data_IF_083673512063
#
_entry.id   IF_083673512063
#
_cell.length_a   1.000
_cell.length_b   1.000
_cell.length_c   1.000
_cell.angle_alpha   90.00
_cell.angle_beta   90.00
_cell.angle_gamma   90.00
#
_symmetry.space_group_name_H-M   'P 1'
#
loop_
_entity.id
_entity.type
_entity.pdbx_description
1 polymer ?
#
# COMPACT_ATOMS: atom_id res chain seq x y z
N UNK A 1 -44.72 7.56 24.17
CA UNK A 1 -43.48 8.22 23.28
C UNK A 1 -43.57 7.81 22.08
N UNK A 2 -43.16 8.66 20.92
CA UNK A 2 -43.04 8.03 19.97
C UNK A 2 -42.09 7.93 19.29
N UNK A 3 -41.80 6.81 18.98
CA UNK A 3 -40.43 5.90 18.61
C UNK A 3 -39.43 6.91 17.41
N UNK A 4 -38.32 6.90 17.67
CA UNK A 4 -37.86 7.76 16.68
C UNK A 4 -37.49 6.69 15.69
N UNK A 5 -37.67 6.68 14.59
CA UNK A 5 -37.30 5.80 13.64
C UNK A 5 -35.62 6.32 13.13
N UNK A 6 -35.26 5.47 13.53
CA UNK A 6 -34.00 4.84 12.84
C UNK A 6 -33.63 4.36 11.44
N UNK A 7 -32.46 5.38 10.92
CA UNK A 7 -32.15 4.65 9.55
C UNK A 7 -30.73 4.37 9.55
N UNK A 8 -30.57 3.38 9.06
CA UNK A 8 -28.55 3.19 8.46
C UNK A 8 -28.53 3.55 6.95
N UNK A 9 -27.80 5.14 6.76
CA UNK A 9 -27.67 4.96 5.25
C UNK A 9 -26.47 3.68 4.61
N UNK A 10 -27.07 2.78 3.61
CA UNK A 10 -26.04 1.70 3.05
C UNK A 10 -25.63 1.96 2.40
N UNK A 11 -24.15 1.89 1.74
CA UNK A 11 -23.66 2.09 0.31
C UNK A 11 -24.97 0.75 -0.82
N UNK A 12 -24.84 1.37 -1.60
CA UNK A 12 -25.42 0.88 -2.82
C UNK A 12 -24.89 -0.47 -2.95
N UNK A 13 -25.20 -2.03 -3.37
CA UNK A 13 -24.50 -2.92 -3.30
C UNK A 13 -23.17 -3.08 -4.10
N UNK A 14 -23.35 -2.74 -5.37
CA UNK A 14 -21.90 -2.52 -6.58
C UNK A 14 -20.85 -1.63 -5.70
N UNK A 15 -21.38 -0.24 -4.57
CA UNK A 15 -20.03 0.23 -4.14
C UNK A 15 -19.72 -0.53 -2.58
N UNK A 16 -20.41 -1.15 -1.98
CA UNK A 16 -19.86 -2.00 -1.07
C UNK A 16 -19.48 -2.93 -1.33
N UNK A 17 -19.52 -3.65 -2.42
CA UNK A 17 -18.40 -4.89 -3.54
C UNK A 17 -16.95 -4.24 -3.47
N UNK A 18 -16.94 -3.01 -4.40
CA UNK A 18 -16.04 -2.23 -4.13
C UNK A 18 -15.24 -1.51 -3.09
N UNK A 19 -15.84 -1.25 -2.11
CA UNK A 19 -15.17 -1.46 -0.78
C UNK A 19 -14.74 -2.58 0.20
N UNK A 20 -15.61 -3.61 -0.13
CA UNK A 20 -14.58 -4.67 0.20
C UNK A 20 -13.14 -5.08 -0.82
N UNK A 21 -13.43 -4.96 -1.76
CA UNK A 21 -12.56 -5.20 -2.61
C UNK A 21 -10.89 -4.07 -2.28
N UNK A 22 -11.26 -2.82 -2.21
CA UNK A 22 -10.17 -1.89 -1.68
C UNK A 22 -9.48 -2.09 -0.75
N UNK A 23 -10.34 -2.30 0.24
CA UNK A 23 -10.10 -3.14 1.79
C UNK A 23 -9.19 -3.86 1.62
N UNK A 24 -9.52 -5.04 1.54
CA UNK A 24 -8.84 -6.63 0.53
C UNK A 24 -7.85 -6.05 0.13
N UNK A 25 -7.59 -5.74 -0.76
CA UNK A 25 -6.42 -5.28 -2.03
C UNK A 25 -5.75 -4.62 -1.22
N UNK A 26 -5.85 -3.23 -0.46
CA UNK A 26 -5.16 -2.31 0.19
C UNK A 26 -4.25 -3.17 1.72
N UNK A 27 -4.97 -4.13 2.49
CA UNK A 27 -4.55 -4.96 3.36
C UNK A 27 -3.60 -5.90 2.90
N UNK A 28 -3.89 -6.97 1.59
CA UNK A 28 -3.19 -7.27 0.72
C UNK A 28 -1.59 -7.06 0.56
N UNK A 29 -2.02 -5.44 0.47
CA UNK A 29 -0.44 -4.48 -0.89
C UNK A 29 -0.49 -4.55 0.93
N UNK A 30 -0.51 -3.77 2.00
CA UNK A 30 0.45 -3.75 3.19
C UNK A 30 1.04 -5.61 3.78
N UNK A 31 0.22 -6.25 3.74
CA UNK A 31 0.88 -7.43 4.27
C UNK A 31 2.36 -8.01 3.10
N UNK A 32 2.00 -8.10 2.07
CA UNK A 32 2.92 -8.58 1.31
C UNK A 32 4.37 -7.41 1.41
N UNK A 33 4.14 -6.29 1.33
CA UNK A 33 4.84 -4.96 1.59
C UNK A 33 5.84 -5.32 2.72
N UNK A 34 5.07 -5.67 3.70
CA UNK A 34 5.99 -5.84 4.59
C UNK A 34 6.68 -7.32 5.11
N UNK A 35 5.86 -8.14 4.22
CA UNK A 35 6.68 -9.58 4.33
C UNK A 35 7.95 -9.58 3.11
N UNK A 36 8.04 -8.92 2.42
CA UNK A 36 9.41 -8.49 1.71
C UNK A 36 10.55 -7.62 2.74
N UNK A 37 9.84 -7.13 3.21
CA UNK A 37 10.89 -6.37 4.54
C UNK A 37 11.52 -7.56 5.46
N UNK A 38 10.54 -8.53 6.38
CA UNK A 38 10.54 -9.49 6.95
C UNK A 38 11.48 -10.54 6.80
N UNK A 39 11.46 -10.65 5.46
CA UNK A 39 12.16 -12.13 4.88
C UNK A 39 13.78 -11.51 4.57
N UNK A 40 14.11 -10.03 4.68
CA UNK A 40 15.57 -9.63 4.64
C UNK A 40 16.52 -10.30 5.05
N UNK A 41 16.17 -10.75 6.39
CA UNK A 41 17.53 -10.94 7.14
C UNK A 41 17.74 -12.10 6.81
N UNK A 42 17.03 -13.06 6.56
CA UNK A 42 16.93 -14.72 5.91
C UNK A 42 18.01 -14.70 4.68
N UNK A 43 17.73 -13.85 4.10
CA UNK A 43 17.84 -13.36 2.31
C UNK A 43 19.31 -12.90 2.54
N UNK A 44 19.91 -12.10 3.98
CA UNK A 44 21.11 -11.33 3.90
C UNK A 44 21.96 -12.88 4.42
N UNK A 45 21.84 -13.46 4.42
CA UNK A 45 22.53 -15.15 4.73
C UNK A 45 23.34 -15.75 3.69
N UNK A 46 22.67 -15.09 2.43
CA UNK A 46 22.96 -15.24 0.89
C UNK A 46 24.48 -15.06 0.23
N UNK A 47 25.54 -15.76 0.18
CA UNK A 47 26.68 -14.99 -0.71
C UNK A 47 26.03 -13.90 -1.94
N UNK A 48 26.66 -12.71 -2.31
CA UNK A 48 26.40 -11.78 -2.55
C UNK A 48 25.73 -11.93 -4.38
N UNK A 49 26.10 -13.08 -5.07
CA UNK A 49 25.42 -13.85 -6.16
C UNK A 49 24.41 -13.89 -6.30
N UNK A 50 24.17 -14.97 -5.08
CA UNK A 50 23.23 -15.31 -4.58
C UNK A 50 21.77 -14.34 -4.02
N UNK A 51 22.52 -13.68 -3.55
CA UNK A 51 21.53 -12.74 -3.06
C UNK A 51 20.61 -12.01 -3.91
N UNK A 52 21.74 -11.44 -4.90
CA UNK A 52 21.17 -10.01 -5.91
C UNK A 52 20.12 -11.22 -6.92
N UNK A 53 20.50 -12.06 -7.33
CA UNK A 53 19.61 -13.42 -7.74
C UNK A 53 18.23 -13.37 -7.11
N UNK A 54 18.68 -13.83 -5.94
CA UNK A 54 17.24 -13.84 -4.73
C UNK A 54 15.78 -12.51 -4.78
N UNK A 55 16.88 -11.32 -4.73
CA UNK A 55 16.23 -10.29 -4.69
C UNK A 55 15.76 -9.90 -6.07
N UNK A 56 16.20 -10.04 -7.29
CA UNK A 56 15.82 -9.76 -8.45
C UNK A 56 14.51 -10.62 -8.93
N UNK A 57 14.35 -12.41 -8.22
CA UNK A 57 13.16 -12.87 -8.65
C UNK A 57 12.27 -12.13 -7.50
N UNK A 58 11.95 -11.52 -6.45
CA UNK A 58 11.32 -10.99 -5.82
C UNK A 58 10.82 -9.87 -6.42
N UNK A 59 11.89 -8.94 -6.81
CA UNK A 59 11.43 -7.41 -7.41
C UNK A 59 10.89 -7.93 -8.73
N UNK A 60 11.08 -9.04 -9.67
CA UNK A 60 10.36 -9.20 -10.95
C UNK A 60 9.38 -9.62 -10.75
N UNK A 61 9.12 -10.38 -9.47
CA UNK A 61 7.16 -11.16 -8.83
C UNK A 61 6.32 -9.74 -8.61
N UNK A 62 7.07 -8.55 -8.02
CA UNK A 62 6.35 -7.80 -7.42
C UNK A 62 5.86 -6.28 -8.12
N UNK A 63 7.01 -5.86 -9.59
CA UNK A 63 6.99 -4.73 -9.85
C UNK A 63 5.64 -4.44 -10.62
N UNK A 64 4.76 -5.37 -10.95
CA UNK A 64 3.43 -4.24 -11.43
C UNK A 64 2.45 -4.90 -10.21
N UNK A 65 2.44 -5.89 -9.84
CA UNK A 65 1.60 -6.10 -8.44
C UNK A 65 1.33 -4.87 -7.50
N UNK A 66 2.48 -4.12 -7.05
CA UNK A 66 2.46 -3.12 -6.25
C UNK A 66 2.19 -1.94 -6.77
N UNK A 67 2.14 -1.56 -8.65
CA UNK A 67 1.72 -0.31 -8.62
C UNK A 67 0.08 -0.89 -8.59
N UNK A 68 -0.66 -1.40 -9.67
CA UNK A 68 -1.92 -1.92 -9.52
C UNK A 68 -2.99 -2.15 -8.24
N UNK A 69 -2.13 -2.98 -7.55
CA UNK A 69 -2.96 -2.95 -6.19
C UNK A 69 -3.43 -1.98 -5.26
N UNK A 70 -1.90 -0.30 -5.92
CA UNK A 70 -1.94 0.52 -4.78
C UNK A 70 -3.32 1.98 -5.71
N UNK A 71 -3.24 1.61 -6.63
CA UNK A 71 -4.18 2.42 -8.00
C UNK A 71 -5.31 2.26 -7.56
N UNK A 72 -5.42 1.04 -7.74
CA UNK A 72 -7.28 0.16 -7.52
C UNK A 72 -7.63 0.66 -6.12
N UNK A 73 -6.94 0.55 -5.10
CA UNK A 73 -7.28 0.85 -3.43
C UNK A 73 -7.66 2.04 -3.42
N UNK A 74 -6.59 3.06 -3.93
CA UNK A 74 -6.98 4.06 -4.18
C UNK A 74 -8.02 4.78 -5.02
N UNK A 75 -8.06 4.53 -6.27
CA UNK A 75 -9.45 4.82 -7.13
C UNK A 75 -10.71 4.34 -6.25
N UNK A 76 -10.78 3.00 -5.64
CA UNK A 76 -11.57 3.03 -5.09
C UNK A 76 -12.03 3.57 -3.81
N UNK A 77 -11.23 4.26 -2.64
CA UNK A 77 -11.33 4.81 -1.87
C UNK A 77 -11.69 6.37 -2.26
N UNK A 78 -10.84 7.15 -2.99
CA UNK A 78 -11.20 8.19 -3.63
C UNK A 78 -12.49 8.50 -4.22
N UNK A 79 -12.90 7.08 -4.96
CA UNK A 79 -14.61 7.47 -5.88
C UNK A 79 -15.59 7.20 -4.58
N UNK A 80 -15.48 6.69 -3.63
CA UNK A 80 -16.06 6.49 -2.33
C UNK A 80 -16.33 7.73 -1.53
N UNK A 81 -14.89 8.37 -1.55
CA UNK A 81 -14.79 9.47 -0.86
C UNK A 81 -15.53 10.90 -1.55
N UNK A 82 -15.52 10.89 -2.64
CA UNK A 82 -16.04 11.79 -3.90
C UNK A 82 -17.57 12.06 -3.65
N UNK A 83 -18.38 10.74 -3.64
CA UNK A 83 -19.51 10.45 -3.72
C UNK A 83 -20.28 10.83 -2.40
N UNK A 84 -19.73 10.41 -1.07
CA UNK A 84 -20.08 11.39 -0.10
C UNK A 84 -20.29 12.72 0.38
N UNK A 85 -21.30 12.82 1.22
CA UNK A 85 -21.36 14.59 1.41
C UNK A 85 -20.05 15.18 2.01
N UNK A 86 -19.53 16.42 1.40
CA UNK A 86 -18.38 16.85 1.82
C UNK A 86 -18.44 17.13 3.00
N UNK A 87 -16.97 17.44 3.57
CA UNK A 87 -16.90 16.97 5.32
C UNK A 87 -17.40 16.81 6.10
N UNK A 88 -18.11 15.09 5.68
CA UNK A 88 -18.53 14.38 6.82
C UNK A 88 -17.07 13.51 7.14
N UNK A 89 -17.31 12.93 8.07
CA UNK A 89 -16.11 11.89 8.66
C UNK A 89 -15.78 11.08 7.43
N UNK A 90 -16.50 9.67 7.31
CA UNK A 90 -15.99 9.22 5.86
C UNK A 90 -15.54 9.74 4.92
N UNK A 91 -16.13 10.40 4.57
CA UNK A 91 -15.41 11.48 3.09
C UNK A 91 -13.98 12.04 3.47
N UNK A 92 -13.73 12.22 4.56
CA UNK A 92 -12.38 12.59 4.91
C UNK A 92 -11.29 10.73 4.84
N UNK A 93 -11.51 10.23 5.43
CA UNK A 93 -11.02 9.06 5.78
C UNK A 93 -10.48 8.49 4.22
N UNK A 94 -12.10 8.53 3.43
CA UNK A 94 -11.08 7.95 3.05
C UNK A 94 -10.64 8.96 1.73
N UNK A 95 -10.32 9.95 1.52
CA UNK A 95 -9.58 11.13 0.96
C UNK A 95 -8.65 10.56 1.30
N UNK A 96 -8.67 10.36 2.80
CA UNK A 96 -7.12 10.30 3.36
C UNK A 96 -6.93 9.42 3.30
N UNK A 97 -7.70 7.88 2.96
CA UNK A 97 -6.66 7.17 2.40
C UNK A 97 -6.30 6.75 1.35
N UNK A 98 -6.83 6.94 0.11
CA UNK A 98 -6.64 7.33 -0.93
C UNK A 98 -5.29 8.18 -1.11
N UNK A 99 -5.14 9.24 -0.81
CA UNK A 99 -4.15 10.29 -0.62
C UNK A 99 -2.99 9.54 -0.29
N UNK A 100 -2.77 8.78 1.06
CA UNK A 100 -1.87 7.90 1.47
C UNK A 100 -1.34 7.02 0.67
N UNK A 101 -2.24 6.61 -0.20
CA UNK A 101 -2.06 5.38 -1.55
C UNK A 101 -1.50 5.99 -2.60
N UNK A 102 -1.42 7.58 -3.01
CA UNK A 102 -1.41 7.95 -4.24
C UNK A 102 0.42 8.78 -3.65
N UNK A 103 0.33 8.58 -2.66
CA UNK A 103 2.05 9.10 -2.32
C UNK A 103 2.96 8.51 -2.26
N UNK A 104 2.37 6.66 -1.85
CA UNK A 104 3.28 5.90 -2.71
C UNK A 104 4.02 6.08 -3.92
N UNK A 105 3.52 6.43 -4.95
CA UNK A 105 4.48 7.04 -6.31
C UNK A 105 5.44 7.79 -6.05
N UNK A 106 5.31 9.71 -5.17
CA UNK A 106 6.64 10.21 -4.88
C UNK A 106 7.67 9.48 -4.71
N UNK A 107 7.01 8.71 -3.26
CA UNK A 107 7.74 7.85 -2.42
C UNK A 107 9.03 7.12 -3.10
N UNK A 108 8.36 6.07 -4.00
CA UNK A 108 8.77 5.04 -4.57
C UNK A 108 9.59 5.49 -5.65
N UNK A 109 9.61 6.76 -6.13
CA UNK A 109 10.88 7.68 -7.02
C UNK A 109 11.89 8.55 -6.80
N UNK A 110 11.17 8.73 -5.16
CA UNK A 110 12.30 9.76 -4.53
C UNK A 110 12.88 8.54 -3.64
N UNK A 111 12.61 7.69 -3.25
CA UNK A 111 13.28 6.91 -2.18
C UNK A 111 14.27 5.36 -2.65
N UNK A 112 12.83 4.83 -3.45
CA UNK A 112 13.49 3.34 -3.92
C UNK A 112 13.73 3.34 -5.28
N UNK A 113 13.29 4.45 -6.00
CA UNK A 113 14.25 3.72 -7.71
C UNK A 113 15.48 4.25 -7.54
N UNK A 114 16.26 4.73 -6.40
CA UNK A 114 18.17 5.02 -6.67
C UNK A 114 18.24 3.59 -6.22
N UNK A 115 17.86 2.82 -5.69
CA UNK A 115 18.39 2.33 -4.64
C UNK A 115 18.06 0.42 -5.89
N UNK A 116 16.51 0.57 -6.24
CA UNK A 116 16.54 -0.83 -7.34
C UNK A 116 16.94 -0.27 -8.54
N UNK A 117 17.79 0.58 -9.29
CA UNK A 117 18.50 0.96 -9.80
C UNK A 117 20.11 -0.06 -9.60
N UNK A 118 20.73 0.44 -8.50
CA UNK A 118 21.97 0.06 -8.12
C UNK A 118 21.73 -1.30 -7.73
N UNK A 119 20.41 -2.25 -7.59
CA UNK A 119 20.58 -3.58 -7.15
C UNK A 119 20.20 -4.60 -8.50
N UNK A 120 19.88 -3.66 -9.51
CA UNK A 120 19.53 -4.00 -10.97
C UNK A 120 21.08 -4.35 -11.56
N UNK A 121 21.57 -3.08 -11.42
CA UNK A 121 22.90 -3.84 -12.32
C UNK A 121 23.88 -4.32 -11.35
N UNK A 122 24.00 -4.69 -9.94
CA UNK A 122 24.37 -5.55 -9.25
C UNK A 122 23.99 -7.24 -9.83
N UNK A 123 22.84 -7.70 -9.95
CA UNK A 123 21.92 -8.41 -10.25
C UNK A 123 22.75 -8.98 -11.52
N UNK A 124 22.96 -7.80 -12.56
CA UNK A 124 23.78 -7.95 -14.00
C UNK A 124 25.28 -8.34 -14.13
N UNK A 125 25.38 -7.54 -13.05
CA UNK A 125 27.14 -7.54 -13.13
C UNK A 125 27.89 -9.11 -12.62
N UNK A 126 26.71 -9.63 -11.51
CA UNK A 126 27.05 -10.89 -10.56
C UNK A 126 26.02 -11.94 -11.47
N UNK A 127 25.83 -11.71 -12.63
CA UNK A 127 25.13 -13.32 -13.26
C UNK A 127 26.22 -14.29 -13.56
N UNK A 128 27.14 -13.86 -14.09
CA UNK A 128 28.50 -14.67 -14.30
C UNK A 128 28.87 -15.37 -13.58
N UNK A 129 29.08 -14.34 -12.12
CA UNK A 129 29.95 -14.85 -10.80
C UNK A 129 29.28 -16.34 -10.54
N UNK A 130 30.30 -17.40 -9.92
CA UNK A 130 29.80 -18.20 -9.06
C UNK A 130 28.87 -18.14 -7.94
N UNK A 131 27.74 -19.06 -7.34
CA UNK A 131 26.28 -18.28 -6.49
C UNK A 131 27.26 -18.71 -5.27
N UNK A 132 28.39 -19.30 -5.17
CA UNK A 132 29.10 -19.36 -3.91
C UNK A 132 30.04 -18.05 -3.30
N UNK A 133 30.78 -17.64 -4.50
CA UNK A 133 31.76 -16.65 -4.42
C UNK A 133 31.58 -15.72 -3.56
N UNK A 134 32.15 -15.67 -1.52
CA UNK A 134 31.72 -14.57 -1.36
C UNK A 134 32.75 -14.02 -1.23
N UNK A 135 33.65 -13.75 -1.71
CA UNK A 135 34.56 -12.94 -2.16
C UNK A 135 34.30 -11.57 -3.90
N UNK A 136 33.53 -12.13 -4.05
CA UNK A 136 32.63 -11.47 -5.56
C UNK A 136 33.08 -9.91 -5.03
N UNK A 137 32.55 -9.40 -4.12
CA UNK A 137 32.72 -7.67 -3.87
C UNK A 137 33.78 -7.58 -2.99
N UNK A 138 34.71 -7.75 -2.72
CA UNK A 138 36.05 -7.80 -1.72
C UNK A 138 36.43 -6.23 -2.27
N UNK A 139 36.94 -5.54 -1.48
CA UNK A 139 37.37 -4.26 -2.06
C UNK A 139 36.01 -3.15 -2.52
N UNK A 140 34.92 -3.60 -2.80
CA UNK A 140 33.55 -2.18 -2.64
C UNK A 140 33.64 -1.55 -1.18
N UNK A 141 33.11 -0.33 -1.14
CA UNK A 141 32.57 0.32 -0.21
C UNK A 141 31.54 -0.83 0.29
N UNK A 142 31.16 -0.38 1.60
CA UNK A 142 29.95 -0.97 2.18
C UNK A 142 28.60 -1.17 1.70
N UNK A 143 28.49 0.54 1.66
CA UNK A 143 27.33 0.93 1.25
C UNK A 143 26.68 0.73 -0.27
N UNK A 144 27.68 0.02 -1.34
CA UNK A 144 27.70 -0.56 -2.48
C UNK A 144 27.72 -2.09 -2.57
N UNK A 145 27.68 -2.70 -1.20
CA UNK A 145 27.84 -4.17 -1.29
C UNK A 145 25.83 -4.12 -1.99
N UNK A 146 26.08 -5.61 -2.26
CA UNK A 146 25.11 -6.24 -2.70
C UNK A 146 23.91 -6.07 -1.11
N UNK A 147 24.80 -6.55 0.17
CA UNK A 147 24.03 -7.20 0.94
C UNK A 147 23.26 -5.59 1.78
N UNK A 148 24.48 -4.73 1.81
CA UNK A 148 23.60 -3.19 1.89
C UNK A 148 22.58 -2.18 1.31
N UNK A 149 22.40 -2.59 0.00
CA UNK A 149 21.61 -2.28 -0.73
C UNK A 149 20.56 -3.00 -0.54
N UNK A 150 20.01 -4.50 -0.71
CA UNK A 150 19.29 -4.95 -0.53
C UNK A 150 18.68 -4.61 1.20
N UNK A 151 19.34 -4.44 2.06
CA UNK A 151 18.96 -3.55 3.32
C UNK A 151 18.50 -2.34 3.16
N UNK A 152 19.03 -1.64 2.25
CA UNK A 152 17.99 -0.51 2.11
C UNK A 152 17.19 -0.55 1.83
N UNK A 153 16.71 -1.20 0.71
CA UNK A 153 15.68 -1.88 0.05
C UNK A 153 14.51 -2.23 1.04
N UNK A 154 15.04 -3.08 1.97
CA UNK A 154 13.82 -3.88 2.79
C UNK A 154 13.65 -2.11 3.77
N UNK A 155 14.17 -1.26 4.02
CA UNK A 155 13.98 -0.86 4.64
C UNK A 155 12.95 0.50 4.71
N UNK A 156 13.22 0.87 3.32
CA UNK A 156 12.07 1.14 2.05
C UNK A 156 10.93 0.83 2.00
N UNK A 157 10.83 -0.86 1.73
CA UNK A 157 9.69 -1.28 1.67
C UNK A 157 8.62 -1.62 3.13
N UNK A 158 9.55 -1.24 4.29
CA UNK A 158 9.25 -1.26 5.57
C UNK A 158 7.74 -0.11 5.53
N UNK A 159 8.46 1.30 5.15
CA UNK A 159 8.16 2.52 4.93
C UNK A 159 6.92 2.45 4.57
N UNK A 160 6.49 1.75 3.33
CA UNK A 160 5.88 1.47 2.17
C UNK A 160 4.86 0.35 3.18
N UNK A 161 5.28 -0.31 3.35
CA UNK A 161 4.26 -1.24 4.46
C UNK A 161 3.14 -0.53 5.39
N UNK A 162 4.08 0.58 6.14
CA UNK A 162 2.83 1.36 7.20
C UNK A 162 2.31 2.07 6.63
N UNK A 163 2.69 2.65 5.53
CA UNK A 163 1.71 3.87 4.57
C UNK A 163 0.45 3.04 4.44
N UNK A 164 0.65 2.35 3.91
CA UNK A 164 -0.44 1.03 3.22
C UNK A 164 -1.33 0.27 4.39
N UNK A 165 -0.60 0.33 5.15
CA UNK A 165 -1.09 -0.36 6.62
C UNK A 165 -2.08 0.92 7.27
N UNK A 166 -1.47 2.21 7.46
CA UNK A 166 -2.21 3.36 8.04
C UNK A 166 -3.87 3.62 6.87
N UNK A 167 -3.11 3.25 5.61
CA UNK A 167 -4.69 3.57 4.82
C UNK A 167 -5.10 2.64 4.32
N UNK A 168 -4.93 1.78 4.98
CA UNK A 168 -5.92 0.58 4.85
C UNK A 168 -7.03 0.86 6.45
N UNK A 169 -6.14 0.95 7.53
CA UNK A 169 -6.90 1.18 9.07
C UNK A 169 -7.79 2.18 8.54
N UNK A 170 -7.66 3.69 8.48
CA UNK A 170 -7.89 4.79 8.27
C UNK A 170 -9.53 4.13 7.02
N UNK A 171 -8.99 3.55 6.22
CA UNK A 171 -10.73 2.86 5.14
C UNK A 171 -11.67 2.03 5.81
N UNK A 172 -10.83 0.80 6.73
CA UNK A 172 -11.73 0.65 7.80
C UNK A 172 -12.46 1.05 8.48
N UNK A 173 -11.73 2.33 9.20
CA UNK A 173 -12.24 3.33 10.15
C UNK A 173 -13.73 3.76 9.22
N UNK A 174 -13.32 4.39 8.38
CA UNK A 174 -14.60 4.93 7.51
C UNK A 174 -15.91 4.61 7.01
N UNK A 175 -15.57 2.87 6.78
CA UNK A 175 -16.55 1.80 6.67
C UNK A 175 -17.50 1.76 7.62
N UNK A 176 -16.92 1.62 9.07
CA UNK A 176 -17.09 1.57 10.17
C UNK A 176 -18.08 2.47 10.74
N UNK A 177 -17.35 4.10 10.52
CA UNK A 177 -18.28 5.03 10.88
C UNK A 177 -19.66 5.45 10.39
N UNK A 178 -19.84 5.13 8.93
CA UNK A 178 -20.88 5.31 8.05
C UNK A 178 -21.89 4.44 8.52
N UNK A 179 -21.60 3.34 9.37
CA UNK A 179 -22.67 2.33 9.86
C UNK A 179 -23.45 2.60 10.82
N UNK A 180 -23.04 4.39 11.32
CA UNK A 180 -24.01 4.70 12.71
C UNK A 180 -25.29 4.96 12.34
N UNK A 181 -26.15 5.22 13.42
CA UNK A 181 -27.57 5.23 12.99
C UNK A 181 -27.99 6.67 13.70
N UNK A 182 -28.56 7.21 12.47
CA UNK A 182 -28.98 8.70 12.19
C UNK A 182 -30.46 8.67 12.33
N UNK A 183 -31.04 9.88 13.25
CA UNK A 183 -31.86 10.06 13.57
C UNK A 183 -33.02 10.43 12.48
N UNK A 184 -34.17 10.21 12.15
CA UNK A 184 -34.83 10.63 10.86
C UNK A 184 -35.27 12.07 10.73
N UNK A 185 -35.23 12.92 11.39
CA UNK A 185 -35.05 14.50 11.67
C UNK A 185 -34.01 14.76 10.62
N UNK A 186 -32.82 14.19 11.08
CA UNK A 186 -31.62 14.77 10.05
C UNK A 186 -32.06 14.52 8.60
N UNK A 187 -32.59 13.68 8.17
CA UNK A 187 -32.35 13.10 6.69
C UNK A 187 -33.98 14.33 6.15
N UNK A 188 -34.86 14.80 6.31
CA UNK A 188 -35.69 15.98 6.03
C UNK A 188 -34.81 17.04 5.54
N UNK A 189 -34.22 17.47 6.97
CA UNK A 189 -33.08 18.69 6.29
C UNK A 189 -31.89 18.73 5.50
N UNK A 190 -31.65 17.35 5.14
CA UNK A 190 -30.49 16.67 3.87
C UNK A 190 -31.22 16.33 3.09
N UNK A 191 -32.29 15.99 2.65
CA UNK A 191 -32.71 15.82 1.53
C UNK A 191 -33.26 16.58 0.57
N UNK A 192 -33.13 17.93 0.95
CA UNK A 192 -34.06 18.74 0.31
C UNK A 192 -32.50 19.53 -0.86
N UNK A 193 -31.45 19.07 -1.07
CA UNK A 193 -30.63 18.98 -1.58
C UNK A 193 -30.03 17.82 -2.82
N UNK A 194 -31.11 16.98 -2.71
CA UNK A 194 -30.56 15.79 -3.88
C UNK A 194 -31.29 15.69 -5.02
N UNK A 195 -32.18 16.53 -5.38
CA UNK A 195 -33.09 16.89 -6.53
C UNK A 195 -32.61 17.81 -7.83
N UNK A 196 -31.62 17.79 -7.57
CA UNK A 196 -30.88 18.49 -8.91
C UNK A 196 -30.13 17.12 -9.81
#
# INVERSE_FOLDING_TARGET
MPSEAFYTTNLPSGLRIAQVAGLTVSGFLAGKTFAASTVTPALLKAPAPLLAKQWKTIFDADKLIFPVTCIFSAGVFGYIGYREDKWTLPATLYTASASLLLSLVPYTFLLSEPIVQKLQRKAQSLASVAITDAQAESGLKHEETTHALVDKWATINLGRAVISAASTAIAIWAAVDRTEVVPATARLATGANRLG
#
